data_IF_751588073294
#
_entry.id   IF_751588073294
#
_cell.length_a   1.000
_cell.length_b   1.000
_cell.length_c   1.000
_cell.angle_alpha   90.00
_cell.angle_beta   90.00
_cell.angle_gamma   90.00
#
_symmetry.space_group_name_H-M   'P 1'
#
loop_
_entity.id
_entity.type
_entity.pdbx_description
1 polymer ?
#
# COMPACT_ATOMS: atom_id res chain seq x y z
N UNK A 1 -18.82 15.03 8.09
CA UNK A 1 -18.67 15.62 9.26
C UNK A 1 -20.26 14.97 10.13
N UNK A 2 -19.86 14.85 11.11
CA UNK A 2 -21.97 14.72 11.98
C UNK A 2 -22.60 15.82 12.49
N UNK A 3 -23.17 15.79 13.30
CA UNK A 3 -23.59 17.20 13.90
C UNK A 3 -23.28 18.05 14.90
N UNK A 4 -22.45 17.19 15.37
CA UNK A 4 -21.31 17.47 16.57
C UNK A 4 -20.00 17.70 15.92
N UNK A 5 -19.65 18.13 14.75
CA UNK A 5 -18.30 18.49 14.26
C UNK A 5 -17.35 17.59 14.42
N UNK A 6 -17.43 15.99 15.03
CA UNK A 6 -16.29 15.42 14.82
C UNK A 6 -15.88 14.88 13.86
N UNK A 7 -15.09 14.44 13.22
CA UNK A 7 -14.78 13.59 12.52
C UNK A 7 -14.92 12.14 12.25
N UNK A 8 -16.35 11.79 11.56
CA UNK A 8 -16.80 10.27 11.56
C UNK A 8 -15.62 9.50 10.78
N UNK A 9 -15.07 8.88 12.09
CA UNK A 9 -13.78 7.49 12.16
C UNK A 9 -14.70 6.35 11.82
N UNK A 10 -15.29 5.94 10.61
CA UNK A 10 -15.60 5.01 9.89
C UNK A 10 -14.10 3.96 10.59
N UNK A 11 -14.16 3.33 11.61
CA UNK A 11 -13.47 2.37 11.86
C UNK A 11 -14.29 1.09 11.72
N UNK A 12 -13.56 0.18 10.00
CA UNK A 12 -13.87 -0.56 9.32
C UNK A 12 -12.73 -1.55 9.97
N UNK A 13 -13.47 -2.36 11.01
CA UNK A 13 -13.56 -3.44 11.91
C UNK A 13 -13.31 -4.85 10.72
N UNK A 14 -12.78 -5.19 9.95
CA UNK A 14 -13.53 -5.87 9.13
C UNK A 14 -11.45 -6.60 8.12
N UNK A 15 -11.68 -7.90 8.73
CA UNK A 15 -10.48 -8.91 8.17
C UNK A 15 -10.71 -8.88 6.33
N UNK A 16 -11.84 -7.75 5.85
CA UNK A 16 -11.93 -8.32 4.31
C UNK A 16 -10.08 -8.49 3.86
N UNK A 17 -10.29 -9.28 2.91
CA UNK A 17 -9.07 -9.36 2.39
C UNK A 17 -9.30 -8.43 1.09
N UNK A 18 -8.41 -7.59 0.86
CA UNK A 18 -8.39 -6.25 0.12
C UNK A 18 -7.39 -6.91 -1.18
N UNK A 19 -8.04 -6.85 -2.46
CA UNK A 19 -6.84 -6.65 -3.36
C UNK A 19 -7.01 -5.75 -4.16
N UNK A 20 -5.31 -5.21 -4.25
CA UNK A 20 -5.27 -3.83 -5.49
C UNK A 20 -4.39 -4.11 -6.25
N UNK A 21 -4.77 -3.13 -7.25
CA UNK A 21 -4.37 -3.12 -8.30
C UNK A 21 -4.04 -1.78 -8.56
N UNK A 22 -3.04 -1.05 -8.89
CA UNK A 22 -2.65 0.11 -8.80
C UNK A 22 -1.56 0.53 -9.26
N UNK A 23 -1.27 2.21 -9.83
CA UNK A 23 0.12 2.27 -9.90
C UNK A 23 0.86 2.62 -9.24
N UNK A 24 1.83 2.13 -8.54
CA UNK A 24 3.10 3.54 -7.55
C UNK A 24 3.83 4.63 -8.21
N UNK A 25 2.63 5.32 -7.59
CA UNK A 25 3.57 7.02 -8.03
C UNK A 25 4.80 7.94 -7.31
N UNK A 26 4.78 7.37 -6.29
CA UNK A 26 5.50 7.93 -4.96
C UNK A 26 6.21 6.78 -4.15
N UNK A 27 7.20 6.79 -3.67
CA UNK A 27 7.83 5.94 -2.42
C UNK A 27 8.01 6.84 -1.35
N UNK A 28 8.32 6.75 -0.17
CA UNK A 28 8.73 7.81 1.08
C UNK A 28 9.84 6.97 1.26
N UNK A 29 10.65 7.86 1.93
CA UNK A 29 11.80 6.97 2.84
C UNK A 29 11.71 6.33 3.93
N UNK A 30 12.44 5.03 3.85
CA UNK A 30 12.72 3.85 4.66
C UNK A 30 13.34 4.33 5.87
N UNK A 31 11.58 4.13 7.08
CA UNK A 31 12.35 4.42 8.61
C UNK A 31 12.19 2.90 8.97
N UNK A 32 13.02 3.68 10.51
CA UNK A 32 12.85 1.84 11.43
C UNK A 32 11.84 2.55 12.72
N UNK A 33 10.89 2.15 12.95
CA UNK A 33 10.26 2.24 14.22
C UNK A 33 9.93 0.95 15.48
N UNK A 34 9.95 1.69 16.51
CA UNK A 34 9.83 0.65 17.59
C UNK A 34 8.60 0.13 17.93
N UNK A 35 8.49 -1.44 18.01
CA UNK A 35 7.36 -2.62 18.10
C UNK A 35 7.48 -2.28 19.56
N UNK A 36 5.93 -2.03 19.79
CA UNK A 36 5.52 -2.57 21.02
C UNK A 36 5.92 -3.73 21.92
N UNK A 37 6.01 -4.48 21.58
CA UNK A 37 7.08 -5.66 22.10
C UNK A 37 8.33 -5.14 22.22
N UNK A 38 9.25 -4.35 21.81
CA UNK A 38 10.58 -3.82 22.14
C UNK A 38 11.34 -4.01 21.04
N UNK A 39 11.23 -4.87 19.78
CA UNK A 39 11.97 -4.41 18.94
C UNK A 39 11.74 -3.80 17.72
N UNK A 40 12.87 -3.71 17.02
CA UNK A 40 12.76 -1.96 15.83
C UNK A 40 12.44 -3.22 14.59
N UNK A 41 11.64 -2.58 13.67
CA UNK A 41 11.20 -3.11 12.37
C UNK A 41 11.42 -1.79 11.28
N UNK A 42 12.01 -2.09 10.22
CA UNK A 42 11.99 -1.07 9.09
C UNK A 42 10.20 -1.21 8.57
N UNK A 43 9.95 0.07 7.83
CA UNK A 43 8.62 0.22 7.24
C UNK A 43 9.06 1.26 6.04
N UNK A 44 8.16 0.95 5.33
CA UNK A 44 8.20 1.86 4.09
C UNK A 44 6.98 2.17 3.73
N UNK A 45 6.71 3.42 3.10
CA UNK A 45 5.24 3.70 2.31
C UNK A 45 5.25 4.05 0.90
N UNK A 46 4.38 3.24 -0.01
CA UNK A 46 3.92 3.40 -1.73
C UNK A 46 3.15 4.19 -1.57
N UNK A 47 3.14 5.43 -1.92
CA UNK A 47 1.56 6.23 -2.32
C UNK A 47 1.26 5.45 -3.43
N UNK A 48 0.48 4.88 -4.16
CA UNK A 48 -0.85 4.24 -5.35
C UNK A 48 -1.88 4.96 -5.70
N UNK A 49 -1.84 4.76 -6.54
CA UNK A 49 -3.34 5.54 -7.50
C UNK A 49 -4.11 4.35 -8.21
N UNK A 50 -5.25 4.42 -8.60
CA UNK A 50 -6.09 3.67 -8.52
C UNK A 50 -6.84 4.42 -10.07
N UNK A 51 -7.77 3.60 -11.30
CA UNK A 51 -7.95 4.12 -12.18
C UNK A 51 -8.81 5.01 -12.23
N UNK A 52 -9.39 5.38 -10.75
CA UNK A 52 -10.34 6.67 -10.37
C UNK A 52 -9.65 8.07 -9.98
N UNK A 53 -8.15 7.57 -10.30
CA UNK A 53 -7.21 8.74 -10.00
C UNK A 53 -7.36 8.74 -7.98
N UNK A 54 -7.75 8.06 -7.21
CA UNK A 54 -7.77 7.96 -5.72
C UNK A 54 -6.65 7.32 -5.28
N UNK A 55 -5.76 8.30 -4.35
CA UNK A 55 -4.61 7.75 -4.01
C UNK A 55 -4.93 7.11 -2.32
N UNK A 56 -3.92 5.86 -2.12
CA UNK A 56 -3.82 5.24 -1.00
C UNK A 56 -2.57 4.89 -0.72
N UNK A 57 -1.88 5.25 0.55
CA UNK A 57 -0.99 4.59 1.10
C UNK A 57 -1.15 3.47 1.85
N UNK A 58 0.35 2.32 1.25
CA UNK A 58 0.33 1.18 1.33
C UNK A 58 1.87 1.27 2.18
N UNK A 59 1.57 0.63 3.58
CA UNK A 59 2.50 0.61 4.14
C UNK A 59 3.57 -0.68 4.82
N UNK A 60 4.36 -0.93 3.85
CA UNK A 60 5.33 -1.92 3.88
C UNK A 60 6.10 -2.25 5.34
N UNK A 61 6.35 -3.59 5.44
CA UNK A 61 7.14 -3.92 6.52
C UNK A 61 8.03 -4.99 6.72
N UNK A 62 9.20 -4.86 7.07
CA UNK A 62 10.22 -5.88 7.09
C UNK A 62 11.05 -5.86 6.11
N UNK A 63 11.04 -7.85 5.89
CA UNK A 63 11.16 -7.96 4.46
C UNK A 63 10.78 -7.60 3.35
N UNK A 64 9.76 -6.95 3.28
CA UNK A 64 9.00 -6.34 2.27
C UNK A 64 9.82 -5.35 1.35
N UNK A 65 10.36 -4.52 2.38
CA UNK A 65 10.93 -3.46 1.97
C UNK A 65 12.25 -3.45 2.14
N UNK A 66 13.14 -4.58 1.86
CA UNK A 66 14.21 -4.99 1.75
C UNK A 66 14.07 -5.75 0.07
N UNK A 67 13.24 -5.73 -0.62
CA UNK A 67 12.73 -6.61 -1.40
C UNK A 67 11.60 -5.90 -2.61
N UNK A 68 10.54 -5.77 -2.06
CA UNK A 68 9.73 -4.79 -3.45
C UNK A 68 9.86 -3.79 -3.27
N UNK A 69 10.14 -3.17 -1.91
CA UNK A 69 10.54 -1.47 -2.03
C UNK A 69 11.65 -1.05 -2.54
N UNK A 70 12.45 -2.04 -2.48
CA UNK A 70 13.88 -1.34 -3.52
C UNK A 70 13.49 -1.91 -5.07
N UNK A 71 12.73 -3.20 -5.55
CA UNK A 71 12.18 -2.82 -6.61
C UNK A 71 11.73 -1.89 -7.57
N UNK A 72 10.32 -0.86 -6.40
CA UNK A 72 9.30 -0.06 -6.50
C UNK A 72 10.36 1.17 -6.73
N UNK A 73 11.15 1.32 -6.16
CA UNK A 73 11.77 2.29 -5.84
C UNK A 73 12.68 2.80 -7.03
N UNK A 74 13.68 1.41 -7.04
CA UNK A 74 14.52 1.73 -8.88
C UNK A 74 13.84 2.06 -9.83
N UNK A 75 12.16 1.60 -10.35
CA UNK A 75 11.06 1.74 -11.03
C UNK A 75 10.38 3.02 -11.38
N UNK A 76 10.32 3.23 -9.92
CA UNK A 76 9.26 4.67 -9.92
C UNK A 76 9.04 5.62 -10.86
N UNK A 77 9.90 6.11 -11.42
CA UNK A 77 10.03 7.10 -12.99
C UNK A 77 9.03 6.35 -13.92
N UNK A 78 9.18 4.93 -13.98
CA UNK A 78 8.68 4.36 -14.69
C UNK A 78 6.90 3.78 -14.68
N UNK A 79 6.64 4.27 -13.51
CA UNK A 79 5.42 4.15 -12.58
C UNK A 79 4.62 2.89 -12.74
N UNK A 80 5.27 1.90 -12.00
CA UNK A 80 5.23 0.39 -12.24
C UNK A 80 3.69 0.22 -11.39
N UNK A 81 3.47 -0.66 -11.78
CA UNK A 81 1.64 -1.35 -11.06
C UNK A 81 2.25 -2.30 -10.43
N UNK A 82 1.32 -2.22 -9.51
CA UNK A 82 1.38 -3.18 -8.53
C UNK A 82 0.12 -4.07 -8.20
N UNK A 83 0.14 -5.44 -8.02
CA UNK A 83 -0.85 -6.21 -7.64
C UNK A 83 -0.60 -6.94 -6.91
N UNK A 84 -1.48 -6.88 -5.85
CA UNK A 84 -1.88 -7.82 -4.41
C UNK A 84 -2.87 -8.01 -3.92
N UNK A 85 -2.92 -8.98 -3.40
CA UNK A 85 -4.11 -9.97 -3.09
C UNK A 85 -4.00 -9.81 -1.29
N UNK A 86 -5.31 -10.02 0.10
CA UNK A 86 -5.01 -10.61 0.64
C UNK A 86 -4.36 -9.00 2.06
N UNK A 87 -4.51 -7.98 1.46
CA UNK A 87 -3.81 -6.99 1.88
C UNK A 87 -4.96 -6.56 3.33
N UNK A 88 -4.52 -6.14 4.51
CA UNK A 88 -4.88 -5.57 5.44
C UNK A 88 -5.50 -4.32 5.58
N UNK A 89 -6.12 -3.82 5.42
CA UNK A 89 -6.75 -2.55 6.00
C UNK A 89 -6.28 -2.13 7.25
N UNK A 90 -5.61 -1.15 7.41
CA UNK A 90 -5.55 0.11 8.72
C UNK A 90 -5.45 1.47 8.44
N UNK A 91 -6.80 1.74 9.01
CA UNK A 91 -6.97 3.26 8.81
C UNK A 91 -5.73 3.70 9.82
N UNK A 92 -4.66 4.52 9.28
CA UNK A 92 -4.04 5.57 9.69
C UNK A 92 -4.01 7.15 8.34
N UNK A 93 -4.51 7.96 9.07
CA UNK A 93 -4.74 9.49 8.03
C UNK A 93 -5.85 8.99 7.21
N UNK A 94 -6.91 7.86 7.29
CA UNK A 94 -8.14 8.36 6.53
C UNK A 94 -8.18 7.14 5.58
N UNK A 95 -7.14 6.26 5.37
CA UNK A 95 -7.15 5.23 4.27
C UNK A 95 -5.94 4.60 4.03
N UNK A 96 -5.34 4.02 4.99
CA UNK A 96 -4.16 2.83 4.36
C UNK A 96 -4.25 1.60 4.52
N UNK A 97 -3.68 0.97 3.67
CA UNK A 97 -3.10 -0.50 3.74
C UNK A 97 -1.56 -1.14 4.53
N UNK A 98 -1.87 -2.05 4.93
CA UNK A 98 -0.93 -2.79 5.89
C UNK A 98 -0.52 -4.45 5.24
N UNK A 99 0.76 -4.62 4.64
CA UNK A 99 0.93 -5.67 4.45
C UNK A 99 0.70 -6.63 5.87
N UNK A 100 0.16 -7.73 5.55
CA UNK A 100 0.16 -8.95 6.37
C UNK A 100 1.70 -9.79 6.20
N UNK A 101 2.16 -10.99 7.10
CA UNK A 101 2.65 -12.24 6.76
C UNK A 101 1.87 -12.56 5.96
N UNK A 102 2.74 -13.25 4.68
CA UNK A 102 2.48 -14.43 4.14
C UNK A 102 1.37 -13.84 2.68
N UNK A 103 1.98 -12.29 2.01
CA UNK A 103 1.34 -11.84 0.65
C UNK A 103 2.70 -11.89 -0.30
N UNK A 104 1.87 -12.13 -1.05
CA UNK A 104 2.84 -11.93 -2.49
C UNK A 104 2.14 -10.71 -3.06
N UNK A 105 3.16 -10.06 -3.57
CA UNK A 105 3.00 -8.81 -4.90
C UNK A 105 3.41 -9.00 -6.14
N UNK A 106 2.79 -9.07 -7.31
CA UNK A 106 3.17 -9.08 -8.31
C UNK A 106 3.56 -7.33 -8.92
N UNK A 107 4.77 -7.30 -9.67
CA UNK A 107 5.06 -5.51 -9.94
C UNK A 107 5.18 -6.08 -11.74
N UNK A 108 4.56 -5.55 -12.00
CA UNK A 108 4.37 -5.21 -13.78
C UNK A 108 4.92 -6.58 -14.30
N UNK A 109 3.57 -7.50 -13.72
CA UNK A 109 3.69 -8.50 -14.20
C UNK A 109 2.28 -8.83 -15.10
N UNK A 110 2.64 -9.24 -16.29
CA UNK A 110 1.73 -8.93 -17.86
C UNK A 110 0.35 -9.39 -17.83
N UNK A 111 -0.32 -9.20 -16.59
CA UNK A 111 -2.11 -9.66 -16.77
C UNK A 111 -2.31 -8.67 -17.59
N UNK A 112 -3.94 -8.84 -18.26
CA UNK A 112 -4.35 -7.98 -18.65
C UNK A 112 -5.15 -6.54 -18.30
N UNK A 113 -5.35 -7.02 -17.02
CA UNK A 113 -5.53 -5.64 -15.94
C UNK A 113 -4.57 -4.75 -15.77
N UNK A 114 -3.43 -5.28 -15.83
CA UNK A 114 -2.22 -4.32 -15.89
C UNK A 114 -1.99 -3.80 -16.96
N UNK A 115 -2.44 -4.66 -18.52
CA UNK A 115 -2.02 -3.77 -19.81
C UNK A 115 -3.29 -3.01 -19.89
N UNK A 116 -4.17 -3.20 -19.96
CA UNK A 116 -5.38 -2.25 -19.49
C UNK A 116 -5.88 -0.93 -18.66
N UNK A 117 -4.70 -1.13 -17.68
CA UNK A 117 -4.25 0.04 -16.84
C UNK A 117 -3.11 0.85 -16.72
N UNK A 118 -2.11 0.01 -17.84
CA UNK A 118 -1.52 0.83 -18.45
C UNK A 118 -1.90 1.97 -19.75
N UNK A 119 -3.14 1.37 -20.31
CA UNK A 119 -3.33 1.98 -21.67
C UNK A 119 -3.84 3.39 -21.00
N UNK A 120 -4.68 3.07 -19.91
CA UNK A 120 -5.33 4.36 -19.50
C UNK A 120 -4.22 5.34 -18.58
#
# INVERSE_FOLDING_TARGET
MDENGNRVHATIWDNTDIAVLAIAIDIRPKRLIHTRAGGQVYVQDIVLMNKRFETVVLTMWEAFVERECILIANNIAKKPVLVGNHLKVSSFNGLSLSTKTNICFFIDYPFDEVTELRSW
#
